data_IF_914983770482
#
_entry.id   IF_914983770482
#
_cell.length_a   1.000
_cell.length_b   1.000
_cell.length_c   1.000
_cell.angle_alpha   90.00
_cell.angle_beta   90.00
_cell.angle_gamma   90.00
#
_symmetry.space_group_name_H-M   'P 1'
#
loop_
_entity.id
_entity.type
_entity.pdbx_description
1 polymer ?
#
# COMPACT_ATOMS: atom_id res chain seq x y z
N UNK A 1 -9.56 -25.17 -55.07
CA UNK A 1 -10.59 -23.92 -54.42
C UNK A 1 -10.47 -22.73 -54.60
N UNK A 2 -11.12 -21.99 -54.78
CA UNK A 2 -11.03 -20.39 -55.19
C UNK A 2 -11.94 -20.04 -54.02
N UNK A 3 -10.64 -19.50 -52.72
CA UNK A 3 -11.08 -19.24 -51.35
C UNK A 3 -11.85 -17.88 -51.48
N UNK A 4 -11.47 -16.81 -52.48
CA UNK A 4 -12.28 -15.89 -52.33
C UNK A 4 -13.24 -14.92 -52.64
N UNK A 5 -14.14 -15.95 -52.28
CA UNK A 5 -16.05 -16.17 -52.54
C UNK A 5 -16.78 -16.24 -51.36
N UNK A 6 -15.86 -16.92 -49.98
CA UNK A 6 -16.63 -17.25 -49.19
C UNK A 6 -16.83 -15.50 -48.00
N UNK A 7 -17.33 -15.63 -46.90
CA UNK A 7 -17.40 -14.68 -46.18
C UNK A 7 -16.20 -14.77 -45.48
N UNK A 8 -15.68 -13.66 -44.74
CA UNK A 8 -14.56 -13.34 -44.23
C UNK A 8 -13.99 -14.69 -43.04
N UNK A 9 -14.82 -15.20 -42.23
CA UNK A 9 -15.11 -15.68 -41.56
C UNK A 9 -14.58 -17.39 -41.69
N UNK A 10 -15.33 -17.21 -42.48
CA UNK A 10 -15.32 -18.89 -43.61
C UNK A 10 -14.06 -18.89 -44.64
N UNK A 11 -13.47 -17.55 -44.77
CA UNK A 11 -12.19 -17.60 -45.60
C UNK A 11 -10.98 -17.91 -44.59
N UNK A 12 -11.00 -17.65 -43.05
CA UNK A 12 -10.44 -17.93 -42.18
C UNK A 12 -10.16 -19.20 -41.88
N UNK A 13 -11.37 -19.66 -41.41
CA UNK A 13 -11.43 -21.15 -41.56
C UNK A 13 -11.10 -21.52 -42.40
N UNK A 14 -11.17 -21.45 -43.84
CA UNK A 14 -10.73 -22.08 -45.24
C UNK A 14 -9.18 -22.18 -45.12
N UNK A 15 -8.64 -21.31 -44.68
CA UNK A 15 -6.94 -21.30 -45.04
C UNK A 15 -6.91 -21.87 -44.14
N UNK A 16 -7.07 -21.58 -42.53
CA UNK A 16 -6.52 -22.59 -41.72
C UNK A 16 -6.58 -24.36 -41.46
N UNK A 17 -7.72 -24.53 -42.06
CA UNK A 17 -8.31 -25.34 -42.13
C UNK A 17 -6.89 -26.20 -43.64
N UNK A 18 -6.70 -25.34 -44.47
CA UNK A 18 -5.42 -25.86 -45.17
C UNK A 18 -4.01 -25.65 -44.41
N UNK A 19 -3.80 -24.92 -43.70
CA UNK A 19 -3.07 -25.41 -42.92
C UNK A 19 -2.73 -26.29 -41.83
N UNK A 20 -3.82 -27.15 -41.78
CA UNK A 20 -3.96 -28.12 -40.77
C UNK A 20 -3.62 -29.67 -41.32
N UNK A 21 -2.49 -29.37 -42.52
CA UNK A 21 -2.01 -30.64 -43.26
C UNK A 21 -0.76 -30.70 -42.40
N UNK A 22 -0.66 -30.16 -40.85
CA UNK A 22 0.82 -30.54 -40.19
C UNK A 22 0.21 -31.53 -38.58
N UNK A 23 1.05 -32.12 -38.78
CA UNK A 23 1.03 -33.73 -37.39
C UNK A 23 1.34 -32.71 -36.44
N UNK A 24 0.49 -33.13 -34.99
CA UNK A 24 1.02 -32.76 -34.06
C UNK A 24 0.19 -31.75 -33.38
N UNK A 25 1.36 -30.71 -32.52
CA UNK A 25 0.43 -29.84 -31.70
C UNK A 25 -0.08 -28.62 -32.21
N UNK A 26 0.13 -28.58 -33.93
CA UNK A 26 -0.30 -27.37 -35.22
C UNK A 26 -1.44 -28.14 -35.45
N UNK A 27 -1.82 -28.66 -35.40
CA UNK A 27 -3.29 -29.82 -36.04
C UNK A 27 -4.17 -29.72 -35.12
N UNK A 28 -4.55 -28.94 -34.22
CA UNK A 28 -5.79 -27.94 -33.53
C UNK A 28 -5.91 -26.85 -33.59
N UNK A 29 -7.13 -26.49 -33.54
CA UNK A 29 -7.03 -24.89 -33.91
C UNK A 29 -7.49 -24.31 -32.26
N UNK A 30 -6.67 -23.48 -32.15
CA UNK A 30 -7.37 -22.30 -30.87
C UNK A 30 -8.27 -22.79 -30.02
N UNK A 31 -8.46 -22.96 -29.01
CA UNK A 31 -9.99 -22.99 -28.17
C UNK A 31 -10.31 -21.21 -28.77
N UNK A 32 -11.93 -21.50 -28.84
CA UNK A 32 -12.32 -20.19 -28.85
C UNK A 32 -14.31 -20.35 -28.70
N UNK A 33 -14.89 -19.18 -28.91
CA UNK A 33 -16.51 -19.38 -28.47
C UNK A 33 -17.40 -20.28 -28.89
N UNK A 34 -16.83 -20.32 -30.19
CA UNK A 34 -17.65 -21.58 -31.16
C UNK A 34 -16.87 -23.11 -31.59
N UNK A 35 -15.75 -23.52 -30.92
CA UNK A 35 -14.44 -24.29 -31.50
C UNK A 35 -14.02 -24.90 -30.16
N UNK A 36 -14.23 -26.06 -29.88
CA UNK A 36 -13.76 -27.05 -29.21
C UNK A 36 -11.77 -27.01 -29.95
N UNK A 37 -11.30 -26.44 -29.03
CA UNK A 37 -9.15 -26.33 -29.54
C UNK A 37 -9.08 -26.74 -28.07
N UNK A 38 -7.30 -26.43 -28.94
CA UNK A 38 -6.11 -26.19 -27.53
C UNK A 38 -5.80 -24.57 -27.11
N UNK A 39 -5.66 -24.89 -25.46
CA UNK A 39 -5.10 -23.75 -25.32
C UNK A 39 -3.65 -22.72 -25.87
N UNK A 40 -4.21 -22.02 -26.25
CA UNK A 40 -3.03 -20.99 -26.69
C UNK A 40 -1.85 -20.68 -25.25
N UNK A 41 -0.80 -20.40 -25.68
CA UNK A 41 0.05 -20.02 -24.63
C UNK A 41 -0.70 -18.74 -24.01
N UNK A 42 -0.90 -17.76 -24.45
CA UNK A 42 -1.83 -16.44 -24.30
C UNK A 42 -2.97 -17.04 -23.48
N UNK A 43 -3.57 -17.72 -23.92
CA UNK A 43 -5.08 -18.73 -23.34
C UNK A 43 -4.52 -18.89 -22.07
N UNK A 44 -3.69 -19.61 -22.10
CA UNK A 44 -3.04 -20.61 -20.83
C UNK A 44 -2.51 -19.37 -19.74
N UNK A 45 -2.17 -18.37 -20.58
CA UNK A 45 -1.43 -16.88 -19.70
C UNK A 45 -2.28 -16.68 -18.89
N UNK A 46 -3.25 -15.95 -19.71
CA UNK A 46 -5.10 -15.28 -19.02
C UNK A 46 -5.81 -16.01 -18.06
N UNK A 47 -5.61 -17.58 -18.11
CA UNK A 47 -6.15 -18.59 -17.62
C UNK A 47 -5.60 -18.01 -16.12
N UNK A 48 -3.90 -18.38 -16.15
CA UNK A 48 -3.33 -18.14 -15.16
C UNK A 48 -3.26 -16.94 -14.37
N UNK A 49 -2.96 -16.25 -14.88
CA UNK A 49 -3.58 -14.70 -14.32
C UNK A 49 -4.92 -14.20 -13.68
N UNK A 50 -5.97 -14.84 -13.86
CA UNK A 50 -7.05 -14.65 -13.67
C UNK A 50 -7.10 -15.99 -12.60
N UNK A 51 -6.46 -16.93 -12.46
CA UNK A 51 -6.19 -17.38 -11.00
C UNK A 51 -5.07 -16.84 -10.27
N UNK A 52 -5.14 -15.82 -10.59
CA UNK A 52 -4.09 -15.00 -9.63
C UNK A 52 -2.70 -15.64 -10.02
N UNK A 53 -1.66 -16.59 -10.71
CA UNK A 53 -0.40 -16.54 -10.80
C UNK A 53 -0.27 -15.03 -11.18
N UNK A 54 0.97 -15.00 -10.45
CA UNK A 54 1.93 -13.67 -11.01
C UNK A 54 3.12 -14.32 -12.50
N UNK A 55 3.23 -13.40 -13.55
CA UNK A 55 4.67 -13.50 -14.40
C UNK A 55 5.24 -12.82 -14.05
N UNK A 56 6.62 -14.10 -13.96
CA UNK A 56 7.43 -13.92 -13.63
C UNK A 56 8.23 -12.93 -14.86
N UNK A 57 8.98 -11.36 -14.48
CA UNK A 57 9.23 -10.88 -15.41
C UNK A 57 10.78 -10.47 -15.55
N UNK A 58 11.94 -10.01 -15.98
CA UNK A 58 13.24 -10.09 -16.00
C UNK A 58 13.74 -8.88 -15.12
N UNK A 59 14.59 -9.12 -14.00
CA UNK A 59 14.78 -8.38 -13.06
C UNK A 59 15.78 -6.74 -13.86
N UNK A 60 14.96 -5.27 -13.65
CA UNK A 60 15.99 -4.52 -14.43
C UNK A 60 14.61 -4.15 -15.49
N UNK A 61 13.67 -5.35 -15.56
CA UNK A 61 12.39 -4.40 -16.78
C UNK A 61 11.79 -3.20 -16.19
N UNK A 62 11.62 -2.01 -17.23
CA UNK A 62 10.77 -0.90 -17.32
C UNK A 62 9.23 -0.88 -16.34
N UNK A 63 9.12 -0.72 -14.98
CA UNK A 63 7.55 -0.97 -14.28
C UNK A 63 6.81 0.10 -15.41
N UNK A 64 6.88 1.18 -15.90
CA UNK A 64 5.96 1.99 -16.92
C UNK A 64 5.60 1.97 -17.76
N UNK A 65 6.48 0.49 -18.34
CA UNK A 65 6.28 0.09 -19.98
C UNK A 65 5.61 -1.19 -19.96
N UNK A 66 5.04 -1.56 -18.80
CA UNK A 66 4.28 -3.02 -18.62
C UNK A 66 3.07 -2.87 -19.19
N UNK A 67 2.51 -3.97 -19.98
CA UNK A 67 1.27 -4.03 -19.81
C UNK A 67 0.45 -4.31 -19.07
N UNK A 68 -0.95 -4.06 -19.01
CA UNK A 68 -1.97 -4.13 -17.99
C UNK A 68 -1.99 -5.96 -17.78
N UNK A 69 -1.82 -6.57 -16.38
CA UNK A 69 -1.43 -7.37 -16.01
C UNK A 69 -1.01 -7.41 -14.34
N UNK A 70 -0.65 -8.57 -14.10
CA UNK A 70 0.20 -8.99 -12.79
C UNK A 70 1.50 -9.88 -12.93
N UNK A 71 2.34 -8.99 -11.86
CA UNK A 71 4.02 -10.03 -12.61
C UNK A 71 4.74 -9.45 -11.47
N UNK A 72 5.64 -10.42 -11.11
CA UNK A 72 6.72 -10.84 -9.94
C UNK A 72 8.26 -10.13 -10.32
N UNK A 73 9.02 -9.85 -9.46
CA UNK A 73 10.50 -9.55 -10.17
C UNK A 73 10.84 -9.08 -8.32
N UNK A 74 12.52 -9.45 -8.73
CA UNK A 74 13.12 -9.10 -7.28
C UNK A 74 13.59 -7.61 -7.73
N UNK A 75 13.78 -6.66 -9.04
CA UNK A 75 14.31 -5.36 -8.96
C UNK A 75 13.46 -5.36 -10.54
N UNK A 76 12.58 -3.76 -10.28
CA UNK A 76 12.29 -3.28 -11.75
C UNK A 76 12.68 -1.52 -11.87
N UNK A 77 12.76 -1.58 -12.73
CA UNK A 77 13.61 0.39 -13.48
C UNK A 77 12.34 1.27 -12.82
N UNK A 78 12.30 2.50 -12.79
CA UNK A 78 11.19 3.66 -12.82
C UNK A 78 10.13 2.62 -11.58
N UNK A 79 10.58 1.89 -10.48
CA UNK A 79 9.66 1.13 -9.41
C UNK A 79 9.60 2.54 -8.71
N UNK A 80 9.10 2.33 -7.17
CA UNK A 80 9.70 3.19 -5.79
C UNK A 80 10.92 3.02 -5.77
N UNK A 81 11.94 4.55 -5.86
CA UNK A 81 12.91 4.57 -4.94
C UNK A 81 13.14 4.18 -4.05
N UNK A 82 13.95 3.54 -3.65
CA UNK A 82 14.02 2.52 -1.83
C UNK A 82 15.36 2.07 -1.65
N UNK A 83 15.60 2.26 -0.10
CA UNK A 83 17.01 1.91 0.05
C UNK A 83 16.79 0.36 0.24
N UNK A 84 15.70 -0.88 0.57
CA UNK A 84 15.26 -1.65 0.78
C UNK A 84 15.40 -2.65 -0.98
N UNK A 85 16.73 -2.50 -1.30
CA UNK A 85 16.55 -3.09 -2.99
C UNK A 85 16.46 -4.47 -3.15
N UNK A 86 16.82 -5.30 -2.19
CA UNK A 86 16.98 -6.84 -2.41
C UNK A 86 15.48 -7.84 -1.66
N UNK A 87 14.20 -7.38 -1.99
CA UNK A 87 13.23 -7.91 -1.50
C UNK A 87 12.59 -8.33 -3.65
N UNK A 88 11.31 -9.49 -3.26
CA UNK A 88 10.35 -9.97 -4.40
C UNK A 88 9.96 -8.63 -3.91
N UNK A 89 9.21 -8.17 -5.53
CA UNK A 89 8.46 -7.05 -5.82
C UNK A 89 7.03 -7.90 -6.30
N UNK A 90 5.88 -7.54 -5.64
CA UNK A 90 4.63 -7.96 -6.72
C UNK A 90 3.96 -6.65 -7.31
N UNK A 91 4.13 -6.36 -8.40
CA UNK A 91 3.71 -5.15 -9.57
C UNK A 91 2.18 -5.31 -9.76
N UNK A 92 0.95 -4.97 -9.59
CA UNK A 92 -0.58 -5.16 -10.82
C UNK A 92 -0.25 -3.88 -11.35
N UNK A 93 -0.48 -4.28 -12.41
CA UNK A 93 -0.73 -2.72 -13.21
C UNK A 93 -2.34 -2.65 -14.24
N UNK A 94 -3.00 -1.80 -13.44
CA UNK A 94 -4.40 -1.69 -14.37
C UNK A 94 -4.65 -0.39 -15.09
N UNK A 95 -5.44 -0.53 -16.05
CA UNK A 95 -6.01 0.45 -17.53
C UNK A 95 -6.70 0.19 -18.31
N UNK A 96 -7.45 1.39 -18.18
CA UNK A 96 -8.55 1.75 -19.18
C UNK A 96 -7.98 2.11 -20.35
N UNK A 97 -7.27 3.05 -20.35
CA UNK A 97 -6.10 2.97 -21.77
C UNK A 97 -4.90 3.79 -21.48
N UNK A 98 -4.00 4.19 -22.59
CA UNK A 98 -2.82 4.34 -22.68
C UNK A 98 -2.41 5.90 -21.84
N UNK A 99 -3.43 6.56 -20.87
CA UNK A 99 -3.49 7.65 -20.49
C UNK A 99 -3.95 7.72 -19.00
N UNK A 100 -4.95 6.51 -19.04
CA UNK A 100 -5.49 6.03 -17.43
C UNK A 100 -5.24 5.07 -17.37
N UNK A 101 -3.73 4.64 -16.67
CA UNK A 101 -3.08 3.98 -15.77
C UNK A 101 -3.06 4.21 -14.46
N UNK A 102 -3.28 2.64 -13.49
CA UNK A 102 -2.56 2.72 -12.62
C UNK A 102 -1.49 1.61 -12.38
N UNK A 103 -0.37 1.77 -10.99
CA UNK A 103 1.04 1.27 -11.28
C UNK A 103 0.69 0.84 -9.75
N UNK A 104 0.36 -0.31 -9.07
CA UNK A 104 0.28 -1.06 -7.70
C UNK A 104 2.07 -1.57 -7.59
N UNK A 105 2.75 -1.40 -6.89
CA UNK A 105 4.04 -1.72 -6.18
C UNK A 105 3.99 -2.00 -4.55
N UNK A 106 3.81 -4.07 -4.20
CA UNK A 106 3.86 -4.02 -3.40
C UNK A 106 5.30 -4.54 -2.92
N UNK A 107 5.68 -4.83 -1.71
CA UNK A 107 7.14 -5.32 -1.47
C UNK A 107 6.75 -6.85 -0.63
N UNK A 108 7.28 -7.85 -1.01
CA UNK A 108 6.72 -8.91 -0.62
C UNK A 108 6.98 -9.26 0.73
N UNK A 109 8.20 -8.58 1.14
CA UNK A 109 8.90 -9.04 2.49
C UNK A 109 8.13 -8.51 3.82
N UNK A 110 8.03 -6.62 3.64
CA UNK A 110 7.46 -6.12 4.66
C UNK A 110 5.71 -5.80 4.16
N UNK A 111 5.21 -6.03 3.00
CA UNK A 111 4.30 -5.78 2.52
C UNK A 111 3.90 -3.93 2.11
N UNK A 112 5.02 -3.32 2.21
CA UNK A 112 4.66 -1.79 1.83
C UNK A 112 3.77 -1.66 0.61
N UNK A 113 3.21 -1.25 0.59
CA UNK A 113 2.67 -0.80 -0.62
C UNK A 113 2.39 0.17 -1.35
N UNK A 114 2.79 0.58 -2.72
CA UNK A 114 3.13 1.77 -3.50
C UNK A 114 1.78 2.35 -4.50
N UNK A 115 1.18 3.06 -4.85
CA UNK A 115 0.58 3.69 -6.24
C UNK A 115 1.16 4.59 -6.92
N UNK A 116 1.04 4.53 -8.43
CA UNK A 116 1.30 5.79 -9.22
C UNK A 116 0.12 5.35 -9.64
N UNK A 117 -0.44 6.69 -10.35
CA UNK A 117 -1.56 6.95 -11.33
C UNK A 117 -1.08 7.84 -11.98
N UNK A 118 -1.34 7.24 -13.52
CA UNK A 118 -0.96 8.66 -14.69
C UNK A 118 -2.80 8.29 -15.40
N UNK A 119 -2.94 9.80 -15.32
CA UNK A 119 -4.06 10.15 -15.59
C UNK A 119 -4.01 11.42 -16.57
N UNK A 120 -4.23 11.38 -17.99
CA UNK A 120 -3.95 12.14 -18.75
C UNK A 120 -5.43 13.05 -19.05
N UNK A 121 -5.31 13.83 -19.03
CA UNK A 121 -6.50 14.58 -19.45
C UNK A 121 -6.12 15.01 -20.88
N UNK A 122 -7.08 15.74 -21.77
CA UNK A 122 -7.04 15.21 -23.25
C UNK A 122 -5.98 17.19 -23.62
N UNK A 123 -5.24 17.85 -22.36
CA UNK A 123 -4.30 18.57 -22.68
C UNK A 123 -2.85 18.33 -22.21
N UNK A 124 -2.76 16.96 -22.06
CA UNK A 124 -1.47 16.05 -21.16
C UNK A 124 -0.67 16.94 -20.28
N UNK A 125 -1.66 17.71 -19.61
CA UNK A 125 -1.45 18.29 -18.00
C UNK A 125 -2.48 17.70 -17.04
N UNK A 126 -1.70 16.71 -16.27
CA UNK A 126 -2.58 16.03 -15.22
C UNK A 126 -2.54 16.72 -13.97
N UNK A 127 -3.50 18.05 -13.84
CA UNK A 127 -3.21 18.77 -12.41
C UNK A 127 -3.64 17.87 -11.45
N UNK A 128 -4.64 16.69 -11.35
CA UNK A 128 -5.08 16.29 -10.45
C UNK A 128 -4.75 15.05 -9.38
N UNK A 129 -3.60 14.24 -10.05
CA UNK A 129 -2.93 13.05 -9.46
C UNK A 129 -1.10 13.72 -9.63
N UNK A 130 -0.95 13.20 -8.72
CA UNK A 130 0.79 13.39 -7.92
C UNK A 130 1.58 12.77 -9.30
N UNK A 131 2.29 13.40 -9.49
CA UNK A 131 3.21 13.04 -10.65
C UNK A 131 4.55 11.44 -9.74
N UNK A 132 4.06 11.41 -8.25
CA UNK A 132 5.35 10.71 -7.91
C UNK A 132 4.66 9.43 -7.28
N UNK A 133 5.08 8.37 -6.63
CA UNK A 133 5.04 7.39 -5.92
C UNK A 133 3.71 7.77 -4.76
N UNK A 134 2.68 7.25 -4.98
CA UNK A 134 1.79 7.33 -3.06
C UNK A 134 1.96 6.22 -2.68
N UNK A 135 2.65 6.30 -1.04
CA UNK A 135 2.51 4.81 -0.47
C UNK A 135 1.38 4.70 0.58
N UNK A 136 0.72 3.27 0.95
CA UNK A 136 -0.28 3.64 1.94
C UNK A 136 -0.06 3.01 2.50
N UNK A 137 -0.31 3.57 4.18
CA UNK A 137 0.34 2.76 5.34
C UNK A 137 -1.09 2.02 5.76
N UNK A 138 -0.28 1.03 6.41
CA UNK A 138 -1.28 0.29 7.09
C UNK A 138 -1.07 0.36 8.82
N UNK A 139 -2.24 0.54 9.11
CA UNK A 139 -2.17 0.82 10.66
C UNK A 139 -3.05 -0.85 11.25
N UNK A 140 -1.61 -1.47 12.23
CA UNK A 140 -2.19 -2.67 12.89
C UNK A 140 -2.17 -2.37 14.64
N UNK A 141 -3.28 -2.97 14.96
CA UNK A 141 -3.73 -2.38 16.20
C UNK A 141 -2.72 -3.47 17.55
N UNK A 142 -1.90 -2.51 17.87
CA UNK A 142 -0.51 -2.71 18.97
C UNK A 142 -1.61 -2.87 20.55
N UNK A 143 -2.31 -1.78 20.64
CA UNK A 143 -2.79 -1.68 22.25
C UNK A 143 -4.49 -1.16 22.21
N UNK A 144 -4.83 -0.97 23.31
CA UNK A 144 -5.90 -0.30 23.61
C UNK A 144 -6.73 -0.39 24.98
N UNK A 145 -6.50 0.55 25.23
CA UNK A 145 -7.36 0.96 26.87
C UNK A 145 -7.39 2.55 27.37
N UNK A 146 -7.19 2.78 28.08
CA UNK A 146 -7.02 3.98 28.51
C UNK A 146 -5.88 4.39 29.64
N UNK A 147 -4.85 4.72 29.49
CA UNK A 147 -4.25 5.89 30.56
C UNK A 147 -3.51 6.40 30.38
N UNK A 148 -3.73 7.39 31.63
CA UNK A 148 -2.89 8.75 31.92
C UNK A 148 -1.90 8.76 32.69
N UNK A 149 -1.76 7.94 34.09
CA UNK A 149 -1.02 8.08 34.33
C UNK A 149 0.88 7.80 34.07
N UNK A 150 1.46 8.40 34.43
CA UNK A 150 3.15 8.25 34.16
C UNK A 150 3.94 7.14 35.26
N UNK A 151 4.63 6.43 34.33
CA UNK A 151 5.08 5.23 34.92
C UNK A 151 4.32 3.86 35.14
N UNK A 152 3.45 4.17 33.82
CA UNK A 152 2.75 2.82 33.58
C UNK A 152 3.49 2.75 32.44
N UNK A 153 3.38 1.09 32.45
CA UNK A 153 3.88 -0.11 31.26
C UNK A 153 2.88 -0.19 30.42
N UNK A 154 2.75 0.07 28.88
CA UNK A 154 1.99 -0.77 27.85
C UNK A 154 2.18 -1.77 27.36
N UNK A 155 1.59 -3.14 27.63
CA UNK A 155 2.17 -4.22 27.22
C UNK A 155 1.36 -4.29 25.51
N UNK A 156 2.63 -4.42 24.16
CA UNK A 156 1.83 -4.31 23.24
C UNK A 156 1.74 -5.98 22.71
N UNK A 157 1.01 -5.70 21.76
CA UNK A 157 0.81 -7.29 21.16
C UNK A 157 1.86 -7.82 19.94
N UNK A 158 2.85 -6.93 19.65
CA UNK A 158 3.93 -7.29 18.58
C UNK A 158 5.07 -6.34 19.25
N UNK A 159 6.33 -6.67 18.35
CA UNK A 159 7.64 -6.08 18.38
C UNK A 159 7.31 -5.07 17.30
N UNK A 160 7.75 -3.30 18.30
CA UNK A 160 7.43 -1.67 17.67
C UNK A 160 8.96 -1.97 16.71
N UNK A 161 9.90 -2.62 16.93
CA UNK A 161 10.85 -2.71 15.79
C UNK A 161 10.76 -2.86 14.52
N UNK A 162 9.08 -3.33 14.14
CA UNK A 162 8.77 -3.85 12.50
C UNK A 162 8.19 -2.69 12.16
N UNK A 163 7.45 -1.45 12.43
CA UNK A 163 6.88 -0.72 12.21
C UNK A 163 7.98 0.73 12.29
N UNK A 164 7.84 1.39 11.28
CA UNK A 164 8.41 2.55 10.84
C UNK A 164 7.66 3.80 11.91
N UNK A 165 6.83 3.69 11.87
CA UNK A 165 5.93 4.73 12.66
C UNK A 165 4.89 3.96 14.01
N UNK A 166 4.78 4.96 14.96
CA UNK A 166 4.07 4.71 15.72
C UNK A 166 2.61 5.71 15.67
N UNK A 167 1.19 5.18 15.46
CA UNK A 167 0.26 6.22 16.00
C UNK A 167 -0.55 5.97 17.18
N UNK A 168 -0.70 7.05 18.13
CA UNK A 168 -1.80 6.77 19.44
C UNK A 168 -2.79 7.93 19.39
N UNK A 169 -3.54 7.59 19.27
CA UNK A 169 -4.92 8.15 19.51
C UNK A 169 -5.06 8.18 21.06
N UNK A 170 -5.02 9.99 21.20
CA UNK A 170 -4.90 10.72 22.52
C UNK A 170 -6.05 11.51 22.84
N UNK A 171 -6.63 11.47 24.20
CA UNK A 171 -8.01 11.79 24.17
C UNK A 171 -7.52 12.55 25.70
N UNK A 172 -7.96 14.20 25.40
CA UNK A 172 -7.99 15.25 26.23
C UNK A 172 -9.23 15.77 26.55
N UNK A 173 -9.49 16.48 27.57
CA UNK A 173 -10.83 16.89 28.03
C UNK A 173 -11.47 17.46 26.65
N UNK A 174 -11.23 17.61 25.88
CA UNK A 174 -12.01 18.92 24.43
C UNK A 174 -11.74 17.97 23.65
N UNK A 175 -10.59 16.82 23.14
CA UNK A 175 -10.47 16.47 22.09
C UNK A 175 -10.19 14.70 21.85
N UNK A 176 -10.38 14.16 20.79
CA UNK A 176 -9.76 12.98 20.75
C UNK A 176 -8.52 13.15 19.12
N UNK A 177 -7.31 12.68 19.60
CA UNK A 177 -6.76 12.82 17.88
C UNK A 177 -5.71 11.88 18.05
N UNK A 178 -5.34 11.32 16.60
CA UNK A 178 -4.57 10.45 16.22
C UNK A 178 -3.02 11.46 15.90
N UNK A 179 -2.36 10.41 16.68
CA UNK A 179 -0.84 11.46 16.44
C UNK A 179 0.04 10.49 15.77
N UNK A 180 0.98 10.52 14.82
CA UNK A 180 1.40 9.98 13.99
C UNK A 180 3.04 10.08 14.20
N UNK A 181 4.12 9.66 15.13
CA UNK A 181 5.10 9.59 15.20
C UNK A 181 6.39 8.86 14.63
N UNK A 182 7.33 9.21 14.34
CA UNK A 182 8.18 8.51 13.53
C UNK A 182 9.17 7.48 15.30
N UNK A 183 8.87 5.92 15.07
CA UNK A 183 9.68 5.51 16.15
C UNK A 183 11.08 5.13 16.82
N UNK A 184 11.24 5.67 17.65
CA UNK A 184 12.44 5.54 18.05
C UNK A 184 12.37 5.51 19.50
N UNK A 185 13.57 5.61 20.09
CA UNK A 185 13.41 4.61 21.73
C UNK A 185 13.06 5.88 22.87
N UNK A 186 12.34 7.23 22.48
CA UNK A 186 11.88 7.94 23.22
C UNK A 186 10.84 8.72 21.66
N UNK A 187 9.52 8.48 22.08
CA UNK A 187 8.54 9.15 21.31
C UNK A 187 8.05 10.32 22.30
N UNK A 188 7.85 11.40 21.60
CA UNK A 188 6.64 12.63 22.04
C UNK A 188 5.81 12.93 21.21
N UNK A 189 4.87 12.45 22.32
CA UNK A 189 3.08 13.15 21.51
C UNK A 189 2.93 14.42 22.07
N UNK A 190 2.53 15.57 21.07
CA UNK A 190 2.42 16.88 21.98
C UNK A 190 1.04 17.11 20.91
N UNK A 191 0.08 18.06 21.58
CA UNK A 191 -0.89 18.43 21.48
C UNK A 191 -0.93 19.82 21.57
N UNK A 192 -1.78 20.73 21.33
CA UNK A 192 -2.76 21.82 21.22
C UNK A 192 -3.46 22.47 20.67
N UNK A 193 -4.40 22.26 22.05
CA UNK A 193 -5.99 22.81 22.14
C UNK A 193 -6.55 24.07 22.44
N UNK A 194 -7.46 24.72 21.50
CA UNK A 194 -7.64 26.15 21.60
C UNK A 194 -9.01 25.44 22.78
N UNK A 195 -9.11 26.60 23.93
CA UNK A 195 -10.08 26.37 24.98
C UNK A 195 -11.46 26.96 24.35
N UNK A 196 -12.52 26.06 24.53
CA UNK A 196 -13.99 26.53 23.69
C UNK A 196 -14.45 27.74 24.82
N UNK A 197 -14.35 28.12 25.84
CA UNK A 197 -14.99 28.78 26.22
C UNK A 197 -14.38 30.22 27.40
N UNK A 198 -13.19 30.76 27.12
CA UNK A 198 -12.10 31.24 27.54
C UNK A 198 -10.96 31.82 26.83
N UNK A 199 -10.10 32.94 26.45
CA UNK A 199 -9.39 33.01 25.55
C UNK A 199 -7.84 31.83 26.37
N UNK A 200 -7.77 31.19 26.09
CA UNK A 200 -6.66 30.08 26.46
C UNK A 200 -6.09 29.19 25.31
N UNK A 201 -5.18 28.99 25.60
CA UNK A 201 -4.46 27.95 24.85
C UNK A 201 -3.92 26.23 25.98
N UNK A 202 -4.01 25.30 25.96
CA UNK A 202 -3.58 23.89 26.71
C UNK A 202 -2.99 23.03 25.52
N UNK A 203 -1.40 23.15 26.01
CA UNK A 203 -0.38 21.76 25.62
C UNK A 203 -0.56 20.82 26.75
N UNK A 204 -0.19 19.97 25.98
CA UNK A 204 -0.49 18.51 26.73
C UNK A 204 0.79 17.80 25.90
N UNK A 205 1.83 17.05 26.58
CA UNK A 205 3.07 16.60 26.00
C UNK A 205 2.98 14.85 26.90
N UNK A 206 3.02 13.83 25.77
CA UNK A 206 2.72 12.46 26.51
C UNK A 206 4.21 12.39 26.13
N UNK A 207 5.08 11.27 26.91
CA UNK A 207 6.54 11.01 26.11
C UNK A 207 6.55 9.42 26.63
N UNK A 208 6.30 8.78 25.48
CA UNK A 208 6.44 7.18 25.28
C UNK A 208 7.96 6.94 25.24
N UNK A 209 8.22 5.97 26.02
CA UNK A 209 9.73 5.21 26.08
C UNK A 209 9.60 3.58 25.62
N UNK A 210 10.51 3.18 24.48
CA UNK A 210 10.78 2.06 24.46
C UNK A 210 11.63 1.04 25.55
N UNK A 211 10.82 0.27 26.18
CA UNK A 211 11.93 -0.76 26.90
C UNK A 211 12.84 -1.16 26.49
N UNK A 212 14.28 -1.10 26.74
CA UNK A 212 15.40 -1.35 26.11
C UNK A 212 15.60 -3.04 26.16
N UNK A 213 15.07 -3.69 26.56
CA UNK A 213 15.57 -5.61 26.72
C UNK A 213 14.59 -5.84 26.17
N UNK A 214 12.77 -5.51 26.05
CA UNK A 214 11.34 -5.48 25.45
C UNK A 214 11.04 -4.95 25.17
N UNK A 215 11.00 -4.80 23.40
CA UNK A 215 10.21 -4.28 22.32
C UNK A 215 8.99 -4.39 22.51
N UNK A 216 8.48 -5.56 23.06
CA UNK A 216 7.03 -5.09 22.84
C UNK A 216 6.74 -3.89 24.30
N UNK A 217 7.14 -3.38 24.99
CA UNK A 217 6.71 -2.65 25.96
C UNK A 217 7.23 -1.22 25.66
N UNK A 218 6.07 -0.02 26.20
CA UNK A 218 6.37 1.12 25.87
C UNK A 218 6.05 1.54 27.49
N UNK A 219 7.20 2.88 28.15
CA UNK A 219 6.72 2.98 29.46
C UNK A 219 5.85 4.62 28.78
N UNK A 220 4.95 4.91 29.63
CA UNK A 220 4.59 6.11 29.63
C UNK A 220 5.23 6.96 30.72
N UNK A 221 6.25 7.82 30.21
CA UNK A 221 7.71 8.45 30.70
C UNK A 221 7.09 10.13 31.61
N UNK A 222 6.10 10.01 30.96
CA UNK A 222 5.55 11.37 31.30
C UNK A 222 4.32 11.79 30.48
N UNK A 223 3.74 12.37 31.46
CA UNK A 223 2.11 13.06 31.30
C UNK A 223 2.12 14.34 31.58
N UNK A 224 2.28 15.54 31.05
CA UNK A 224 2.15 16.87 31.41
C UNK A 224 1.18 17.75 30.52
N UNK A 225 0.49 18.21 31.53
CA UNK A 225 -0.32 19.35 30.65
C UNK A 225 0.19 20.78 31.45
N UNK A 226 0.35 21.73 30.47
CA UNK A 226 -0.04 23.01 30.48
C UNK A 226 -1.74 23.91 30.09
N UNK A 227 -1.52 24.55 30.98
CA UNK A 227 -3.23 25.26 30.12
C UNK A 227 -2.68 27.18 30.58
N UNK A 228 -2.67 27.80 29.82
CA UNK A 228 -2.36 29.39 29.38
C UNK A 228 -4.29 29.79 29.53
N UNK A 229 -4.51 30.28 30.56
CA UNK A 229 -5.62 31.24 30.59
C UNK A 229 -4.85 32.39 31.12
N UNK A 230 -5.31 33.26 32.48
CA UNK A 230 -4.66 34.95 33.18
C UNK A 230 -3.70 33.94 33.59
N UNK A 231 -3.75 32.88 33.83
CA UNK A 231 -1.96 32.27 34.70
C UNK A 231 -2.03 31.05 34.06
N UNK A 232 -0.46 30.44 33.98
CA UNK A 232 0.38 29.15 34.31
C UNK A 232 -0.31 28.27 35.32
N UNK A 233 -1.00 27.55 34.22
CA UNK A 233 -1.36 25.80 35.13
C UNK A 233 -0.74 24.82 34.28
N UNK A 234 -0.32 24.06 35.76
CA UNK A 234 0.14 22.38 35.41
C UNK A 234 -0.57 21.75 36.08
N UNK A 235 -0.60 20.68 35.25
CA UNK A 235 -1.68 19.47 35.85
C UNK A 235 -0.71 18.11 35.03
N UNK A 236 -0.10 17.04 35.96
CA UNK A 236 0.01 15.62 35.62
C UNK A 236 -0.95 14.67 35.51
N UNK A 237 -0.53 14.03 34.55
CA UNK A 237 -1.32 12.56 34.23
C UNK A 237 -2.69 12.86 33.82
N UNK A 238 -3.39 13.94 32.82
CA UNK A 238 -4.06 14.86 32.10
C UNK A 238 -4.61 14.18 30.45
N UNK A 239 -3.72 13.91 30.01
CA UNK A 239 -4.21 13.50 28.59
C UNK A 239 -4.28 11.65 28.47
N UNK A 240 -5.27 11.12 28.18
CA UNK A 240 -5.53 9.55 28.03
C UNK A 240 -4.82 9.48 26.91
N UNK A 241 -4.00 8.22 27.23
CA UNK A 241 -3.75 7.16 25.69
C UNK A 241 -4.43 6.11 25.63
N UNK A 242 -5.01 5.96 24.65
CA UNK A 242 -6.39 5.12 24.22
C UNK A 242 -5.96 3.82 23.14
N UNK A 243 -5.12 4.16 22.32
CA UNK A 243 -4.74 3.51 21.59
C UNK A 243 -3.36 3.44 20.62
N UNK A 244 -2.89 2.17 20.62
CA UNK A 244 -1.58 2.09 19.58
C UNK A 244 -1.65 1.46 18.84
N UNK A 245 -1.22 1.74 17.58
CA UNK A 245 -1.14 1.28 16.38
C UNK A 245 0.08 1.66 15.92
N UNK A 246 0.91 0.79 15.43
CA UNK A 246 2.03 0.37 14.62
C UNK A 246 1.87 0.69 13.01
N UNK A 247 2.34 1.67 12.40
CA UNK A 247 2.21 2.35 11.10
C UNK A 247 3.60 1.21 9.99
N UNK A 248 3.08 0.81 8.88
CA UNK A 248 3.62 0.38 8.09
C UNK A 248 3.48 0.84 6.05
#
# INVERSE_FOLDING_TARGET
MNYQNLPAASRLAAIWLAAHQASGDGAHLPADEEHNGFLTVEQLRMIKEGLGERLAIPDGSDMLALKPGRYVTSNVKNGVDRDDTSGIAYIDVDSLDDKHIQYNHTIAYNGKSFHKIIHGYGDGKNVSAPNGWGEDWRFYPLWKGGINKAGTTIQLTDNIDKFEFLSFVIATSSNTMLVTVKRRDEMVVDLTNLVNNQIGMSFYECVLQKDPKDNTKLLLKSNISYALFDKLINNTDFAEIWQVWGVM
#
